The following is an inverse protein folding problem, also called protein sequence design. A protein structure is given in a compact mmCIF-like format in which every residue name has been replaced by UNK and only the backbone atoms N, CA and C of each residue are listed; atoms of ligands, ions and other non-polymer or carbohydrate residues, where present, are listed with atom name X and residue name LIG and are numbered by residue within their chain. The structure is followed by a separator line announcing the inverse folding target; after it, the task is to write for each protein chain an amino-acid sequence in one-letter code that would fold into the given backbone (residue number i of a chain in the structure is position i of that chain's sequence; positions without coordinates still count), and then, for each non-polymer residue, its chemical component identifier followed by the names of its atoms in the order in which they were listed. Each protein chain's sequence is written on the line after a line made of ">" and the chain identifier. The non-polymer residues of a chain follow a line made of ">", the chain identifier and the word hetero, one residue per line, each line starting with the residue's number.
data_IF_319210861736
#
_entry.id   IF_319210861736
#
_cell.length_a   1.000
_cell.length_b   1.000
_cell.length_c   1.000
_cell.angle_alpha   90.00
_cell.angle_beta   90.00
_cell.angle_gamma   90.00
#
_symmetry.space_group_name_H-M   'P 1'
#
loop_
_entity.id
_entity.type
_entity.pdbx_description
1 polymer ?
#
# COMPACT_ATOMS: atom_id res chain seq x y z
N UNK A 1 -19.22 -5.49 39.76
CA UNK A 1 -19.29 -5.62 38.52
C UNK A 1 -17.96 -4.49 38.07
N UNK A 2 -17.43 -5.33 37.50
CA UNK A 2 -15.83 -4.41 37.13
C UNK A 2 -15.28 -5.22 35.75
N UNK A 3 -16.03 -5.43 34.84
CA UNK A 3 -15.96 -6.10 33.74
C UNK A 3 -16.64 -5.34 32.23
N UNK A 4 -16.28 -3.82 32.06
CA UNK A 4 -16.70 -3.38 30.78
C UNK A 4 -15.95 -2.72 30.37
N UNK A 5 -14.87 -1.68 31.31
CA UNK A 5 -13.56 -0.80 30.60
C UNK A 5 -12.93 -1.56 30.08
N UNK A 6 -12.12 -2.45 30.40
CA UNK A 6 -10.93 -2.89 29.50
C UNK A 6 -11.40 -3.77 28.52
N UNK A 7 -12.27 -4.57 28.56
CA UNK A 7 -12.68 -4.75 27.26
C UNK A 7 -12.60 -4.02 26.30
N UNK A 8 -13.14 -3.18 26.31
CA UNK A 8 -13.20 -1.88 25.25
C UNK A 8 -11.95 -1.16 25.00
N UNK A 9 -11.08 -1.09 25.66
CA UNK A 9 -9.66 -0.98 25.42
C UNK A 9 -8.78 -2.01 24.98
N UNK A 10 -8.59 -2.91 25.18
CA UNK A 10 -8.34 -4.19 24.29
C UNK A 10 -9.39 -4.46 23.23
N UNK A 11 -10.33 -3.88 22.48
CA UNK A 11 -10.64 -4.06 21.72
C UNK A 11 -10.65 -2.80 20.82
N UNK A 12 -10.22 -1.90 20.98
CA UNK A 12 -9.33 -0.44 20.54
C UNK A 12 -8.00 -1.16 19.68
N UNK A 13 -7.26 -1.47 20.83
CA UNK A 13 -6.12 -1.47 20.38
C UNK A 13 -5.72 -2.68 19.61
N UNK A 14 -6.41 -4.00 19.58
CA UNK A 14 -6.61 -5.15 19.07
C UNK A 14 -6.86 -4.68 17.11
N UNK A 15 -7.90 -3.64 17.32
CA UNK A 15 -8.68 -2.96 16.10
C UNK A 15 -7.28 -2.27 15.25
N UNK A 16 -6.60 -1.23 16.17
CA UNK A 16 -5.61 -0.66 15.33
C UNK A 16 -4.66 -1.10 14.97
N UNK A 17 -4.00 -2.31 15.66
CA UNK A 17 -2.64 -3.09 15.87
C UNK A 17 -3.52 -3.74 14.57
N UNK A 18 -4.31 -4.21 14.03
CA UNK A 18 -5.04 -5.20 12.52
C UNK A 18 -4.50 -3.98 11.71
N UNK A 19 -5.34 -2.94 11.62
CA UNK A 19 -4.85 -1.70 10.88
C UNK A 19 -3.14 -1.78 10.52
N UNK A 20 -2.75 -1.30 11.32
CA UNK A 20 -1.00 -0.83 11.22
C UNK A 20 -0.50 -2.68 10.72
N UNK A 21 -0.78 -3.85 11.03
CA UNK A 21 -0.47 -4.84 10.17
C UNK A 21 -0.55 -4.85 8.78
N UNK A 22 -1.77 -4.76 8.78
CA UNK A 22 -2.58 -4.17 7.13
C UNK A 22 -1.35 -3.37 6.29
N UNK A 23 -1.40 -2.21 6.75
CA UNK A 23 -0.81 -1.48 6.65
C UNK A 23 0.37 -1.61 6.26
N UNK A 24 1.35 -2.14 7.13
CA UNK A 24 3.15 -3.06 6.57
C UNK A 24 2.55 -3.73 6.01
N UNK A 25 2.11 -4.76 5.40
CA UNK A 25 1.68 -5.79 4.35
C UNK A 25 1.77 -4.45 2.94
N UNK A 26 0.92 -3.72 2.98
CA UNK A 26 0.69 -3.03 1.91
C UNK A 26 2.03 -2.47 1.09
N UNK A 27 2.84 -1.54 2.52
CA UNK A 27 3.75 -1.14 2.22
C UNK A 27 5.21 -2.17 2.15
N UNK A 28 5.16 -3.01 2.03
CA UNK A 28 6.18 -4.14 1.98
C UNK A 28 5.98 -4.53 0.10
N UNK A 29 4.86 -4.29 -0.06
CA UNK A 29 4.65 -4.60 -1.44
C UNK A 29 4.99 -3.62 -2.20
N UNK A 30 4.55 -2.64 -1.76
CA UNK A 30 5.12 -1.31 -2.56
C UNK A 30 6.42 -1.07 -2.53
N UNK A 31 7.24 -1.34 -1.77
CA UNK A 31 9.02 -1.51 -1.27
C UNK A 31 9.52 -2.27 -2.29
N UNK A 32 8.97 -3.48 -2.56
CA UNK A 32 9.29 -4.79 -3.25
C UNK A 32 9.31 -4.69 -4.80
N UNK A 33 8.24 -3.67 -5.07
CA UNK A 33 8.11 -3.23 -6.12
C UNK A 33 8.82 -1.90 -6.70
N UNK A 34 9.29 -1.33 -5.67
CA UNK A 34 10.68 -0.60 -6.16
C UNK A 34 11.53 -1.28 -6.17
N UNK A 35 12.19 -2.19 -5.42
CA UNK A 35 13.28 -2.70 -5.63
C UNK A 35 13.62 -3.65 -6.28
N UNK A 36 12.07 -4.47 -7.39
CA UNK A 36 12.52 -4.65 -8.75
C UNK A 36 12.76 -4.60 -10.12
N UNK A 37 11.84 -2.49 -9.41
CA UNK A 37 12.36 -2.00 -10.84
C UNK A 37 14.03 -1.46 -10.53
N UNK A 38 14.48 -1.51 -9.65
CA UNK A 38 15.84 -1.34 -9.44
C UNK A 38 16.87 -2.31 -9.74
N UNK A 39 16.47 -3.19 -9.07
CA UNK A 39 17.36 -4.44 -9.70
C UNK A 39 17.21 -4.73 -11.28
N UNK A 40 15.99 -4.43 -11.93
CA UNK A 40 16.03 -4.77 -13.35
C UNK A 40 16.37 -3.32 -14.40
N UNK A 41 16.93 -2.67 -13.48
CA UNK A 41 17.21 -1.38 -13.89
C UNK A 41 15.84 -0.83 -15.08
N UNK A 42 14.78 -0.67 -14.34
CA UNK A 42 13.64 -0.43 -15.02
C UNK A 42 13.28 0.80 -14.28
N UNK A 43 12.94 2.17 -15.59
CA UNK A 43 12.57 3.29 -15.16
C UNK A 43 11.43 2.97 -14.27
N UNK A 44 11.36 3.56 -12.60
CA UNK A 44 10.08 3.62 -11.88
C UNK A 44 9.41 4.22 -13.00
N UNK A 45 9.18 5.24 -13.55
CA UNK A 45 8.00 6.41 -13.96
C UNK A 45 7.90 5.60 -15.59
N UNK A 46 7.34 6.10 -16.34
CA UNK A 46 6.81 5.77 -17.73
C UNK A 46 6.59 7.34 -18.33
N UNK A 47 6.11 7.02 -19.75
CA UNK A 47 5.80 8.76 -20.50
C UNK A 47 4.13 9.31 -19.35
N UNK A 48 3.94 8.12 -18.98
CA UNK A 48 2.24 8.23 -18.62
C UNK A 48 2.45 7.72 -17.16
N UNK A 49 1.81 8.32 -16.29
CA UNK A 49 1.78 6.99 -14.91
C UNK A 49 0.81 6.41 -15.07
N UNK A 50 0.10 5.76 -15.90
CA UNK A 50 -0.74 4.81 -16.02
C UNK A 50 -0.13 3.94 -16.84
N UNK A 51 0.98 4.09 -17.78
CA UNK A 51 2.06 3.72 -18.30
C UNK A 51 3.46 3.16 -17.49
N UNK A 52 3.61 3.73 -16.21
CA UNK A 52 4.96 3.60 -16.04
C UNK A 52 5.29 1.91 -15.38
N UNK A 53 6.23 1.13 -15.16
CA UNK A 53 6.71 0.26 -14.81
C UNK A 53 6.73 -0.46 -13.90
N UNK A 54 6.26 0.84 -13.02
CA UNK A 54 5.99 0.50 -11.46
C UNK A 54 4.94 0.35 -11.63
N UNK A 55 3.36 0.70 -12.26
CA UNK A 55 2.32 0.68 -12.05
C UNK A 55 1.90 -0.79 -12.49
N UNK A 56 2.79 -1.16 -13.76
CA UNK A 56 2.57 -2.52 -14.49
C UNK A 56 3.19 -3.86 -13.07
N UNK A 57 4.10 -3.20 -13.04
CA UNK A 57 4.85 -4.42 -11.59
C UNK A 57 3.85 -4.29 -10.40
N UNK A 58 3.70 -3.35 -9.76
CA UNK A 58 2.57 -3.22 -8.59
C UNK A 58 1.17 -3.95 -9.16
N UNK A 59 0.78 -3.68 -10.14
CA UNK A 59 -0.53 -4.58 -10.52
C UNK A 59 -0.34 -6.44 -10.80
N UNK A 60 0.77 -6.02 -11.48
CA UNK A 60 1.99 -7.85 -11.28
C UNK A 60 1.55 -8.35 -9.99
N UNK A 61 1.93 -7.81 -8.82
CA UNK A 61 2.15 -7.80 -7.93
C UNK A 61 0.72 -8.42 -6.74
N UNK A 62 -0.22 -7.30 -7.27
CA UNK A 62 -1.12 -7.15 -7.10
C UNK A 62 -2.19 -8.54 -6.92
N UNK A 63 -2.02 -9.48 -8.14
CA UNK A 63 -2.00 -10.22 -8.97
C UNK A 63 -1.74 -11.68 -7.73
N UNK A 64 -0.67 -11.68 -6.84
CA UNK A 64 -0.39 -12.85 -5.81
C UNK A 64 -0.77 -12.25 -4.52
N UNK A 65 -1.00 -11.21 -4.06
CA UNK A 65 -0.90 -10.09 -3.23
C UNK A 65 -2.42 -9.67 -2.86
N UNK A 66 -3.02 -10.54 -1.92
CA UNK A 66 -4.79 -9.96 -1.65
C UNK A 66 -5.17 -8.60 -1.01
N UNK A 67 -3.99 -8.34 -0.13
CA UNK A 67 -3.92 -7.16 0.57
C UNK A 67 -3.94 -5.63 -0.19
N UNK A 68 -2.58 -6.23 -0.85
CA UNK A 68 -2.17 -5.14 -1.48
C UNK A 68 -3.40 -4.79 -3.06
N UNK A 69 -4.17 -6.13 -3.23
CA UNK A 69 -5.20 -6.02 -4.72
C UNK A 69 -5.87 -5.07 -3.92
N UNK A 70 -6.59 -5.55 -2.68
CA UNK A 70 -7.43 -4.69 -2.23
C UNK A 70 -7.61 -3.21 -1.86
N UNK A 71 -5.97 -3.15 -1.41
CA UNK A 71 -5.78 -1.29 -0.77
C UNK A 71 -5.92 -0.52 -2.67
N UNK A 72 -5.30 -1.38 -3.83
CA UNK A 72 -5.58 -0.71 -5.10
C UNK A 72 -6.78 -0.13 -5.09
N UNK A 73 -7.69 -1.17 -5.18
CA UNK A 73 -9.03 -1.39 -5.83
C UNK A 73 -9.55 -0.79 -4.91
N UNK A 74 -9.69 -0.68 -3.39
CA UNK A 74 -10.70 -0.13 -2.28
C UNK A 74 -10.23 0.57 -1.59
N UNK A 75 -8.71 0.40 -1.50
CA UNK A 75 -8.24 1.78 -0.40
C UNK A 75 -8.74 3.38 -0.63
N UNK A 76 -8.74 4.11 0.15
CA UNK A 76 -9.16 5.81 -0.01
C UNK A 76 -7.90 6.42 -1.28
N UNK A 77 -8.94 6.88 -1.44
CA UNK A 77 -7.94 7.36 -3.00
C UNK A 77 -6.72 8.21 -2.38
N UNK A 78 -6.53 9.11 -1.51
CA UNK A 78 -5.43 10.07 -1.06
C UNK A 78 -4.43 8.97 -0.67
N UNK A 79 -4.81 7.65 -0.05
CA UNK A 79 -3.73 6.23 0.10
C UNK A 79 -3.11 5.85 -1.18
N UNK A 80 -4.05 5.85 -2.20
CA UNK A 80 -3.48 5.49 -3.55
C UNK A 80 -3.07 6.48 -4.38
N UNK A 81 -2.69 7.80 -3.71
CA UNK A 81 -2.07 9.03 -4.71
C UNK A 81 -0.57 8.54 -5.39
N UNK A 82 -0.46 8.37 -6.28
CA UNK A 82 0.62 8.23 -7.06
C UNK A 82 0.56 9.87 -7.93
N UNK A 83 1.27 10.46 -7.68
CA UNK A 83 0.22 12.15 -8.31
C UNK A 83 1.25 12.09 -9.79
N UNK A 84 1.08 12.22 -10.48
CA UNK A 84 1.71 12.98 -11.83
C UNK A 84 2.91 14.14 -11.94
N UNK A 85 2.69 14.87 -10.63
CA UNK A 85 3.29 15.96 -10.98
C UNK A 85 4.55 16.50 -9.37
N UNK A 86 5.27 15.32 -8.89
CA UNK A 86 6.30 16.39 -8.35
C UNK A 86 6.80 17.26 -9.25
N UNK A 87 6.33 18.93 -9.66
CA UNK A 87 6.68 20.05 -10.00
C UNK A 87 7.54 20.79 -8.61
N UNK A 88 8.83 20.25 -8.63
CA UNK A 88 9.77 21.43 -8.29
C UNK A 88 9.10 22.41 -8.66
N UNK A 89 8.62 23.41 -8.11
CA UNK A 89 8.70 25.10 -8.58
C UNK A 89 10.43 25.83 -8.20
#
# INVERSE_FOLDING_TARGET
>A
MQGTTRDIECCINSQYNSLVEVNRLILVGIVDTLILCGQQNLAIRGKEEETSNFMGLLDFQAKHNLVLKEHLQNGDPRTKYTSPKFKMN
#
